data_IF_377910420575
#
_entry.id   IF_377910420575
#
_cell.length_a   1.000
_cell.length_b   1.000
_cell.length_c   1.000
_cell.angle_alpha   90.00
_cell.angle_beta   90.00
_cell.angle_gamma   90.00
#
_symmetry.space_group_name_H-M   'P 1'
#
loop_
_entity.id
_entity.type
_entity.pdbx_description
1 polymer ?
#
# COMPACT_ATOMS: atom_id res chain seq x y z
N UNK A 1 -20.32 11.82 -14.51
CA UNK A 1 -20.41 10.63 -14.15
C UNK A 1 -20.94 10.95 -12.30
N UNK A 2 -21.81 10.50 -11.60
CA UNK A 2 -22.18 11.09 -10.25
C UNK A 2 -21.77 9.65 -9.53
N UNK A 3 -21.31 9.43 -8.64
CA UNK A 3 -20.97 8.44 -7.43
C UNK A 3 -21.50 9.16 -5.97
N UNK A 4 -21.72 7.69 -5.17
CA UNK A 4 -21.72 7.80 -3.72
C UNK A 4 -20.29 6.97 -3.16
N UNK A 5 -19.52 7.52 -2.15
CA UNK A 5 -18.77 6.96 -1.39
C UNK A 5 -19.52 6.58 -0.31
N UNK A 6 -18.87 5.82 0.37
CA UNK A 6 -18.95 5.42 1.80
C UNK A 6 -17.71 5.88 2.47
N UNK A 7 -18.42 6.80 3.75
CA UNK A 7 -16.70 7.07 4.83
C UNK A 7 -16.84 6.08 5.91
N UNK A 8 -15.69 5.94 6.10
CA UNK A 8 -15.13 5.26 7.07
C UNK A 8 -14.81 5.93 7.99
N UNK A 9 -15.76 6.11 9.27
CA UNK A 9 -15.59 6.78 9.96
C UNK A 9 -14.52 6.74 11.13
N UNK A 10 -14.01 7.83 11.80
CA UNK A 10 -12.63 8.10 12.53
C UNK A 10 -11.01 7.45 11.57
N UNK A 11 -11.14 7.83 10.85
CA UNK A 11 -10.53 7.89 9.46
C UNK A 11 -9.60 8.93 9.29
N UNK A 12 -8.44 9.01 9.14
CA UNK A 12 -7.50 10.35 8.28
C UNK A 12 -6.48 9.84 7.47
N UNK A 13 -6.15 10.94 6.67
CA UNK A 13 -5.28 10.45 5.78
C UNK A 13 -4.00 9.94 6.24
N UNK A 14 -2.70 9.84 5.97
CA UNK A 14 -1.58 9.92 6.35
C UNK A 14 -0.64 11.12 5.53
N UNK A 15 -1.22 12.16 5.39
CA UNK A 15 -1.00 13.03 5.01
C UNK A 15 -1.02 14.43 6.02
N UNK A 16 -2.80 13.79 6.72
CA UNK A 16 -3.34 14.20 7.90
C UNK A 16 -2.48 14.50 9.19
N UNK A 17 -2.03 12.92 9.50
CA UNK A 17 -0.62 12.20 10.51
C UNK A 17 0.06 12.99 10.57
N UNK A 18 0.74 13.14 9.22
CA UNK A 18 2.40 13.96 9.02
C UNK A 18 1.91 15.31 9.46
N UNK A 19 1.20 16.07 8.73
CA UNK A 19 0.96 17.54 9.47
C UNK A 19 1.04 17.79 10.82
N UNK A 20 -0.17 16.81 11.78
CA UNK A 20 0.00 17.10 13.15
C UNK A 20 1.35 17.26 13.54
N UNK A 21 2.24 16.73 12.79
CA UNK A 21 3.84 16.27 13.09
C UNK A 21 5.18 17.43 12.54
N UNK A 22 4.03 18.55 11.36
CA UNK A 22 4.57 19.58 11.32
C UNK A 22 5.15 19.37 9.83
N UNK A 23 5.60 20.28 8.95
CA UNK A 23 6.40 20.48 7.93
C UNK A 23 7.49 19.02 7.34
N UNK A 24 8.14 18.86 8.93
CA UNK A 24 8.90 17.43 8.80
C UNK A 24 8.18 16.37 9.17
N UNK A 25 6.81 16.47 8.95
CA UNK A 25 6.41 15.34 9.67
C UNK A 25 6.88 13.62 8.93
N UNK A 26 6.57 14.03 7.51
CA UNK A 26 7.17 13.01 6.74
C UNK A 26 8.60 12.42 7.28
N UNK A 27 9.40 12.99 7.94
CA UNK A 27 10.61 12.34 8.17
C UNK A 27 10.82 11.87 9.74
N UNK A 28 9.66 12.07 10.51
CA UNK A 28 9.53 11.48 11.86
C UNK A 28 9.05 9.95 11.96
N UNK A 29 10.09 8.84 11.72
CA UNK A 29 9.54 7.33 11.83
C UNK A 29 8.55 6.99 12.84
N UNK A 30 8.33 8.20 14.05
CA UNK A 30 7.35 7.61 14.83
C UNK A 30 6.06 8.30 14.61
N UNK A 31 5.40 9.20 13.35
CA UNK A 31 4.25 9.57 13.18
C UNK A 31 3.37 8.67 13.56
N UNK A 32 3.10 7.84 12.69
CA UNK A 32 2.40 6.71 12.45
C UNK A 32 1.96 6.34 14.29
N UNK A 33 3.10 5.63 14.58
CA UNK A 33 2.72 5.05 16.07
C UNK A 33 2.26 5.83 17.06
N UNK A 34 2.62 7.44 17.34
CA UNK A 34 2.43 7.97 18.02
C UNK A 34 0.85 8.41 18.00
N UNK A 35 0.45 8.62 16.40
CA UNK A 35 -1.34 8.38 16.09
C UNK A 35 -1.61 7.33 17.33
N UNK A 36 -1.51 6.02 16.59
CA UNK A 36 -1.98 4.96 17.10
C UNK A 36 -2.23 4.68 18.52
N UNK A 37 -1.00 5.20 19.36
CA UNK A 37 -1.40 5.09 20.33
C UNK A 37 -1.53 5.87 21.26
N UNK A 38 -1.79 7.32 20.43
CA UNK A 38 -3.02 8.34 20.99
C UNK A 38 -4.35 7.96 20.95
N UNK A 39 -4.83 7.31 19.97
CA UNK A 39 -6.05 7.16 19.64
C UNK A 39 -6.34 5.39 20.70
N UNK A 40 -5.19 5.05 21.28
CA UNK A 40 -5.04 3.52 21.96
C UNK A 40 -4.23 3.24 23.32
N UNK A 41 -4.59 4.07 24.33
CA UNK A 41 -4.22 4.44 25.36
C UNK A 41 -3.90 2.84 26.42
N UNK A 42 -5.20 2.48 26.39
CA UNK A 42 -5.22 0.96 26.94
C UNK A 42 -4.04 0.35 26.36
N UNK A 43 -3.22 -0.76 26.88
CA UNK A 43 -2.13 -1.73 26.11
C UNK A 43 -2.70 -2.82 25.41
N UNK A 44 -3.86 -3.35 25.39
CA UNK A 44 -4.55 -4.37 24.85
C UNK A 44 -4.95 -3.76 23.91
N UNK A 45 -5.61 -2.62 23.82
CA UNK A 45 -5.95 -1.40 22.50
C UNK A 45 -4.69 -1.06 22.30
N UNK A 46 -3.62 -0.99 22.11
CA UNK A 46 -2.80 -0.61 21.47
C UNK A 46 -2.48 -1.68 20.87
N UNK A 47 -1.90 -2.75 21.49
CA UNK A 47 -1.87 -4.41 20.76
C UNK A 47 -2.45 -4.67 19.55
N UNK A 48 -4.13 -4.52 19.87
CA UNK A 48 -5.00 -4.46 18.99
C UNK A 48 -4.83 -3.99 17.66
N UNK A 49 -4.50 -2.81 18.11
CA UNK A 49 -4.47 -1.52 16.88
C UNK A 49 -3.69 -2.30 15.96
N UNK A 50 -1.94 -2.15 16.37
CA UNK A 50 -0.88 -3.00 15.83
C UNK A 50 -0.71 -3.83 15.34
N UNK A 51 -1.64 -4.93 15.80
CA UNK A 51 -2.06 -6.04 15.11
C UNK A 51 -2.56 -6.02 14.18
N UNK A 52 -3.81 -5.04 13.95
CA UNK A 52 -4.83 -4.98 12.98
C UNK A 52 -4.36 -3.72 11.70
N UNK A 53 -3.07 -3.39 12.32
CA UNK A 53 -2.32 -2.26 11.10
C UNK A 53 -1.61 -3.31 9.95
N UNK A 54 -0.57 -4.57 11.22
CA UNK A 54 -0.25 -5.39 10.57
C UNK A 54 -0.45 -5.96 9.27
N UNK A 55 -1.68 -6.50 9.61
CA UNK A 55 -2.68 -7.26 8.71
C UNK A 55 -3.33 -6.17 7.76
N UNK A 56 -3.71 -5.58 8.12
CA UNK A 56 -4.13 -4.43 6.74
C UNK A 56 -3.28 -3.81 5.75
N UNK A 57 -1.78 -3.33 6.54
CA UNK A 57 -0.92 -3.04 5.55
C UNK A 57 -0.24 -4.18 4.45
N UNK A 58 0.07 -5.19 5.41
CA UNK A 58 0.39 -6.84 4.74
C UNK A 58 -0.66 -7.23 3.84
N UNK A 59 -2.44 -6.91 3.86
CA UNK A 59 -3.30 -6.77 2.47
C UNK A 59 -3.16 -6.08 1.46
N UNK A 60 -2.90 -4.51 1.93
CA UNK A 60 -2.83 -3.15 0.97
C UNK A 60 -1.55 -3.58 0.43
N UNK A 61 -0.36 -4.15 0.57
CA UNK A 61 0.95 -3.91 0.34
C UNK A 61 0.61 -5.58 -1.04
N UNK A 62 0.32 -6.37 -1.07
CA UNK A 62 -0.16 -7.61 -1.52
C UNK A 62 -0.95 -7.09 -3.10
N UNK A 63 -1.93 -6.56 -2.66
CA UNK A 63 -3.28 -5.96 -3.18
C UNK A 63 -3.13 -5.00 -4.54
N UNK A 64 -2.20 -3.88 -3.61
CA UNK A 64 -1.78 -2.90 -4.82
C UNK A 64 -0.27 -3.32 -5.71
N UNK A 65 0.48 -4.56 -5.12
CA UNK A 65 1.32 -5.09 -5.62
C UNK A 65 0.68 -5.63 -7.46
N UNK A 66 -0.04 -6.60 -6.69
CA UNK A 66 -0.57 -7.18 -7.67
C UNK A 66 -1.94 -7.19 -8.90
N UNK A 67 -2.46 -5.93 -8.55
CA UNK A 67 -3.60 -5.37 -9.01
C UNK A 67 -2.40 -3.83 -9.78
N UNK A 68 -1.00 -3.56 -9.77
CA UNK A 68 -0.60 -2.86 -9.88
C UNK A 68 -1.38 -1.21 -9.99
N UNK A 69 -2.52 -0.72 -8.33
CA UNK A 69 -2.77 0.27 -8.09
C UNK A 69 -1.54 1.38 -7.93
N UNK A 70 -1.55 2.54 -9.28
CA UNK A 70 -0.74 3.39 -8.84
C UNK A 70 -1.47 5.26 -8.19
N UNK A 71 -0.73 5.82 -8.19
CA UNK A 71 -0.49 6.81 -7.87
C UNK A 71 -0.90 6.53 -6.10
N UNK A 72 -0.38 6.13 -5.22
CA UNK A 72 -0.17 6.05 -4.04
C UNK A 72 0.32 6.85 -3.11
N UNK A 73 0.26 8.08 -3.30
CA UNK A 73 0.89 9.12 -2.36
C UNK A 73 -0.01 9.13 -0.67
N UNK A 74 0.45 10.15 -0.22
CA UNK A 74 -0.17 10.28 1.08
C UNK A 74 -1.56 10.64 1.86
N UNK A 75 -2.41 11.56 0.38
CA UNK A 75 -3.73 11.61 0.50
C UNK A 75 -4.89 10.59 0.27
N UNK A 76 -3.88 8.95 -0.57
CA UNK A 76 -4.59 8.40 -1.14
C UNK A 76 -4.43 7.13 0.09
N UNK A 77 -3.86 7.41 0.69
CA UNK A 77 -3.89 6.22 2.13
C UNK A 77 -4.27 6.66 3.36
N UNK A 78 -4.93 6.33 3.79
CA UNK A 78 -5.60 6.16 5.26
C UNK A 78 -5.82 5.72 6.48
N UNK A 79 -5.55 5.59 7.38
CA UNK A 79 -5.06 5.02 8.70
C UNK A 79 -6.80 5.46 9.82
N UNK A 80 -7.31 4.21 10.27
CA UNK A 80 -8.52 4.69 11.04
C UNK A 80 -7.58 3.97 12.69
N UNK A 81 -8.50 4.97 14.05
CA UNK A 81 -8.19 5.13 15.04
C UNK A 81 -8.20 3.85 15.60
N UNK A 82 -9.12 2.62 15.13
CA UNK A 82 -8.61 1.66 15.44
C UNK A 82 -6.99 0.43 15.08
N UNK A 83 -6.09 1.43 14.10
CA UNK A 83 -4.98 0.83 13.47
C UNK A 83 -5.47 0.58 12.12
N UNK A 84 -6.56 0.29 12.08
CA UNK A 84 -7.03 -0.34 10.11
C UNK A 84 -6.11 0.60 9.26
N UNK A 85 -5.50 -0.05 8.44
CA UNK A 85 -4.85 0.72 7.26
C UNK A 85 -5.74 0.38 5.83
N UNK A 86 -5.78 1.64 5.62
CA UNK A 86 -6.27 1.14 3.82
C UNK A 86 -6.06 2.34 2.95
N UNK A 87 -6.50 2.08 1.51
CA UNK A 87 -6.38 2.64 0.23
C UNK A 87 -7.73 3.39 -0.32
N UNK A 88 -7.45 4.21 -0.71
CA UNK A 88 -8.93 5.22 -1.23
C UNK A 88 -8.37 5.72 -2.83
N UNK A 89 -9.16 6.40 -3.59
CA UNK A 89 -9.09 6.70 -4.87
C UNK A 89 -8.36 5.51 -5.65
N UNK A 90 -8.91 4.14 -5.98
CA UNK A 90 -8.15 3.25 -6.84
C UNK A 90 -8.29 3.90 -8.24
N UNK A 91 -8.33 4.95 -8.47
CA UNK A 91 -8.44 5.65 -9.93
C UNK A 91 -7.35 5.26 -11.49
N UNK A 92 -7.05 4.72 -10.73
CA UNK A 92 -5.18 4.03 -11.73
C UNK A 92 -5.05 2.90 -11.04
N UNK A 93 -5.11 1.59 -12.22
CA UNK A 93 -4.08 0.71 -11.91
C UNK A 93 -4.11 -0.49 -12.60
N UNK A 94 -3.27 -1.78 -12.62
CA UNK A 94 -3.34 -2.42 -13.78
C UNK A 94 -2.05 -1.74 -14.71
N UNK A 95 -1.08 -1.33 -13.71
CA UNK A 95 0.32 -0.57 -14.16
C UNK A 95 -0.22 0.56 -14.94
N UNK A 96 -0.81 0.84 -15.04
CA UNK A 96 -1.44 2.38 -16.15
C UNK A 96 -0.48 3.51 -15.43
N UNK A 97 0.64 3.23 -14.95
CA UNK A 97 1.71 4.52 -13.85
C UNK A 97 1.48 5.98 -14.69
N UNK A 98 0.97 6.80 -14.14
CA UNK A 98 1.86 8.16 -14.44
C UNK A 98 3.30 8.35 -14.65
N UNK A 99 3.68 8.88 -15.72
CA UNK A 99 5.03 9.04 -15.78
C UNK A 99 5.40 10.70 -15.70
N UNK A 100 6.66 11.11 -15.24
CA UNK A 100 6.79 12.69 -15.38
C UNK A 100 7.26 12.79 -17.00
N UNK A 101 7.06 14.67 -16.60
CA UNK A 101 6.95 15.25 -18.17
C UNK A 101 8.48 14.64 -18.67
N UNK A 102 9.04 13.79 -18.19
CA UNK A 102 10.52 12.97 -19.04
C UNK A 102 10.38 11.65 -19.13
N UNK A 103 9.21 11.27 -19.30
CA UNK A 103 9.24 9.50 -19.37
C UNK A 103 9.92 8.86 -17.64
N UNK A 104 10.40 9.60 -16.90
CA UNK A 104 10.64 8.94 -16.03
C UNK A 104 9.66 8.28 -15.00
N UNK A 105 9.26 7.12 -14.73
CA UNK A 105 7.97 6.46 -13.87
C UNK A 105 8.06 6.86 -12.65
N UNK A 106 6.86 7.40 -12.63
CA UNK A 106 6.18 8.13 -10.93
C UNK A 106 6.79 6.91 -10.09
N UNK A 107 6.02 6.01 -10.08
CA UNK A 107 6.46 5.04 -9.19
C UNK A 107 7.46 3.97 -9.84
N UNK A 108 8.51 3.85 -8.31
CA UNK A 108 9.64 2.99 -8.70
C UNK A 108 9.33 1.87 -7.93
N UNK A 109 8.81 1.92 -7.04
CA UNK A 109 8.78 0.36 -5.92
C UNK A 109 6.78 -0.04 -5.59
N UNK A 110 6.74 -1.21 -6.53
CA UNK A 110 5.35 -2.41 -6.41
C UNK A 110 4.30 -1.79 -5.56
N UNK A 111 4.69 -1.10 -4.32
CA UNK A 111 3.39 -0.92 -3.13
C UNK A 111 4.52 0.19 -2.45
N UNK A 112 3.61 0.77 -1.46
CA UNK A 112 3.83 1.84 -0.41
C UNK A 112 3.97 1.07 1.26
N UNK A 113 5.30 0.70 1.33
CA UNK A 113 5.27 0.42 2.64
C UNK A 113 6.67 1.28 3.03
N UNK A 114 6.65 2.21 4.12
CA UNK A 114 7.55 3.30 4.56
C UNK A 114 8.20 2.79 6.12
N UNK A 115 9.62 3.27 6.32
CA UNK A 115 10.31 3.48 7.24
C UNK A 115 9.00 3.56 8.70
N UNK A 116 8.11 4.42 8.55
CA UNK A 116 7.17 5.07 9.52
C UNK A 116 6.08 3.95 9.55
N UNK A 117 5.31 2.99 8.76
CA UNK A 117 4.83 1.58 8.91
C UNK A 117 6.09 0.42 9.44
N UNK A 118 7.32 0.29 9.60
CA UNK A 118 8.07 -0.46 9.59
C UNK A 118 8.37 -0.20 11.13
N UNK A 119 8.51 1.17 11.19
CA UNK A 119 8.27 1.56 13.15
C UNK A 119 7.07 1.26 13.90
N UNK A 120 5.80 1.29 13.70
CA UNK A 120 4.59 1.12 13.94
C UNK A 120 4.97 -0.59 14.54
N UNK A 121 5.58 -1.47 13.55
CA UNK A 121 5.64 -2.85 13.88
C UNK A 121 7.16 -3.31 14.79
N UNK A 122 7.29 -2.15 15.03
CA UNK A 122 8.67 -2.69 16.38
C UNK A 122 10.32 -2.44 15.51
N UNK A 123 9.82 -2.02 14.44
CA UNK A 123 11.09 -1.73 13.21
C UNK A 123 11.87 -3.26 12.69
N UNK A 124 12.38 -3.45 11.67
CA UNK A 124 12.60 -4.60 11.24
C UNK A 124 13.08 -5.41 11.69
N UNK A 125 13.27 -5.58 13.20
CA UNK A 125 13.92 -6.34 13.74
C UNK A 125 12.83 -7.05 14.75
N UNK A 126 12.08 -6.39 14.84
CA UNK A 126 10.21 -6.42 15.08
C UNK A 126 9.70 -7.58 15.55
N UNK A 127 8.97 -7.87 16.38
CA UNK A 127 8.44 -9.62 16.21
C UNK A 127 7.08 -9.11 15.35
N UNK A 128 6.70 -7.75 15.35
CA UNK A 128 5.38 -7.50 14.34
C UNK A 128 5.80 -7.56 13.00
N UNK A 129 6.68 -6.84 13.00
CA UNK A 129 7.48 -6.83 11.41
C UNK A 129 7.86 -8.23 11.28
N UNK A 130 8.16 -9.69 11.73
CA UNK A 130 8.46 -10.27 10.93
C UNK A 130 7.27 -11.12 10.65
N UNK A 131 6.03 -10.82 11.51
CA UNK A 131 4.94 -11.32 11.50
C UNK A 131 3.82 -11.07 10.51
N UNK A 132 4.01 -9.86 10.27
CA UNK A 132 3.75 -8.84 8.67
C UNK A 132 4.39 -9.35 7.85
N UNK A 133 5.31 -9.61 7.55
CA UNK A 133 6.41 -10.15 6.18
C UNK A 133 5.54 -11.74 6.08
N UNK A 134 5.74 -12.56 7.14
CA UNK A 134 5.02 -13.75 6.71
C UNK A 134 2.93 -13.59 6.34
N UNK A 135 2.85 -12.77 7.15
CA UNK A 135 1.28 -12.69 6.57
C UNK A 135 1.56 -11.88 5.15
N UNK A 136 2.10 -11.24 4.74
CA UNK A 136 1.85 -10.62 3.51
C UNK A 136 2.44 -11.63 2.46
N UNK A 137 3.43 -12.08 2.34
CA UNK A 137 4.07 -13.53 2.09
C UNK A 137 3.08 -14.56 1.75
N UNK A 138 2.57 -14.92 2.94
CA UNK A 138 1.55 -15.86 3.02
C UNK A 138 0.58 -15.67 1.67
N UNK A 139 0.09 -14.37 2.53
CA UNK A 139 -1.34 -13.75 1.24
C UNK A 139 -1.39 -13.46 -0.35
N UNK A 140 0.76 -13.13 -0.38
CA UNK A 140 0.67 -13.56 -1.82
C UNK A 140 0.90 -14.81 -2.46
N UNK A 141 1.73 -15.72 -1.63
CA UNK A 141 1.07 -17.31 -1.99
C UNK A 141 -0.14 -17.27 -2.20
N UNK A 142 -1.05 -17.26 -1.56
CA UNK A 142 -2.71 -17.59 -1.75
C UNK A 142 -3.00 -17.10 -2.68
N UNK A 143 -3.00 -15.79 -2.57
CA UNK A 143 -3.59 -15.07 -4.33
C UNK A 143 -2.95 -15.48 -5.59
N UNK A 144 -1.75 -16.14 -5.38
CA UNK A 144 -1.05 -16.66 -6.87
C UNK A 144 -2.17 -17.99 -6.99
N UNK A 145 -2.28 -18.67 -5.82
CA UNK A 145 -3.15 -20.12 -5.93
C UNK A 145 -4.18 -19.83 -7.04
N UNK A 146 -4.96 -18.51 -6.86
CA UNK A 146 -6.21 -18.48 -7.11
C UNK A 146 -5.89 -16.98 -8.10
N UNK A 147 -5.13 -17.12 -8.93
CA UNK A 147 -4.37 -16.26 -10.28
C UNK A 147 -5.91 -16.32 -11.45
N UNK A 148 -6.46 -17.85 -11.34
CA UNK A 148 -7.46 -17.87 -13.01
C UNK A 148 -8.26 -17.35 -12.25
N UNK A 149 -8.96 -17.34 -11.25
CA UNK A 149 -10.69 -16.80 -11.04
C UNK A 149 -10.37 -15.32 -11.31
N UNK A 150 -9.10 -14.34 -10.54
CA UNK A 150 -9.08 -12.82 -10.40
C UNK A 150 -8.63 -12.49 -12.02
N UNK A 151 -7.89 -13.50 -12.89
CA UNK A 151 -7.74 -12.91 -14.22
C UNK A 151 -9.35 -13.10 -15.37
N UNK A 152 -10.31 -14.32 -14.81
CA UNK A 152 -11.37 -14.68 -15.14
C UNK A 152 -12.41 -13.22 -14.96
N UNK A 153 -12.34 -12.92 -13.78
CA UNK A 153 -13.30 -11.41 -13.13
C UNK A 153 -12.66 -10.41 -14.02
N UNK A 154 -11.38 -10.06 -14.04
CA UNK A 154 -10.96 -8.81 -14.76
C UNK A 154 -11.22 -9.12 -16.26
N UNK A 155 -11.48 -10.02 -17.01
CA UNK A 155 -11.82 -10.30 -18.39
C UNK A 155 -13.10 -9.92 -18.82
N UNK A 156 -13.86 -10.41 -17.54
CA UNK A 156 -15.53 -10.15 -17.71
C UNK A 156 -15.64 -8.37 -17.40
N UNK A 157 -15.06 -7.85 -17.01
CA UNK A 157 -14.86 -6.72 -16.85
C UNK A 157 -14.42 -5.72 -18.06
N UNK A 158 -13.76 -6.22 -19.37
CA UNK A 158 -13.55 -5.75 -20.51
C UNK A 158 -14.58 -4.71 -21.08
N UNK A 159 -15.61 -5.84 -20.94
CA UNK A 159 -16.78 -4.58 -21.81
C UNK A 159 -17.53 -3.58 -21.07
N UNK A 160 -16.91 -3.13 -19.84
CA UNK A 160 -17.51 -2.25 -18.90
C UNK A 160 -16.14 -0.36 -19.65
N UNK A 161 -15.76 -0.54 -21.12
CA UNK A 161 -15.06 0.44 -21.46
C UNK A 161 -13.94 1.45 -20.14
N UNK A 162 -13.43 0.48 -19.04
CA UNK A 162 -12.72 1.66 -18.23
C UNK A 162 -11.40 1.81 -18.89
N UNK A 163 -11.15 2.87 -18.62
CA UNK A 163 -9.47 2.99 -19.62
C UNK A 163 -8.70 2.21 -19.16
N UNK A 164 -8.29 1.84 -18.35
CA UNK A 164 -7.08 1.59 -17.41
C UNK A 164 -7.36 -0.39 -17.90
N UNK A 165 -8.62 -0.84 -18.69
CA UNK A 165 -8.60 -2.35 -18.63
C UNK A 165 -9.25 -2.48 -20.05
N UNK A 166 -8.83 -2.67 -21.34
CA UNK A 166 -8.64 -2.38 -22.80
C UNK A 166 -8.99 -3.87 -23.37
N UNK A 167 -7.97 -4.76 -22.67
CA UNK A 167 -7.81 -5.67 -23.24
C UNK A 167 -6.92 -6.88 -22.60
N UNK A 168 -6.30 -7.71 -23.47
CA UNK A 168 -5.91 -8.85 -22.39
C UNK A 168 -4.54 -8.61 -22.11
N UNK A 169 -3.91 -7.65 -23.23
CA UNK A 169 -2.25 -7.21 -22.64
C UNK A 169 -2.47 -6.21 -20.92
N UNK A 170 -3.68 -5.80 -20.74
CA UNK A 170 -3.44 -5.18 -19.41
C UNK A 170 -3.29 -6.58 -18.14
N UNK A 171 -3.97 -7.43 -18.68
CA UNK A 171 -4.05 -8.34 -17.65
C UNK A 171 -3.04 -9.37 -17.40
N UNK A 172 -2.30 -9.57 -18.59
CA UNK A 172 -0.98 -9.49 -18.51
C UNK A 172 -0.12 -9.44 -17.35
N UNK A 173 -0.38 -8.17 -17.11
CA UNK A 173 0.23 -7.45 -15.75
C UNK A 173 0.19 -8.26 -14.45
N UNK A 174 -0.96 -9.19 -14.29
CA UNK A 174 -1.21 -9.61 -12.72
C UNK A 174 -0.77 -10.96 -13.04
N UNK A 175 -0.66 -11.48 -14.38
CA UNK A 175 -0.16 -13.07 -14.61
C UNK A 175 1.20 -13.03 -14.50
N UNK A 176 1.91 -12.25 -15.03
CA UNK A 176 3.51 -11.61 -14.80
C UNK A 176 3.97 -11.29 -13.35
N UNK A 177 3.08 -10.74 -12.93
CA UNK A 177 3.11 -9.91 -11.36
C UNK A 177 2.75 -11.36 -10.33
N UNK A 178 2.10 -11.92 -10.66
CA UNK A 178 1.90 -13.22 -10.03
C UNK A 178 2.78 -14.76 -10.11
N UNK A 179 3.54 -14.62 -11.02
CA UNK A 179 4.37 -15.61 -11.72
C UNK A 179 4.32 -16.72 -11.52
N UNK A 180 3.26 -17.67 -12.01
CA UNK A 180 2.66 -18.70 -11.95
C UNK A 180 3.64 -19.89 -11.66
N UNK A 181 4.65 -19.75 -12.57
CA UNK A 181 5.73 -20.79 -13.32
C UNK A 181 6.78 -20.69 -11.80
N UNK A 182 6.63 -19.97 -11.07
CA UNK A 182 7.72 -20.15 -9.97
C UNK A 182 7.29 -20.84 -8.58
N UNK A 183 8.28 -21.16 -7.88
CA UNK A 183 7.66 -22.47 -6.58
C UNK A 183 7.11 -21.19 -5.30
N UNK A 184 6.29 -22.18 -4.03
CA UNK A 184 5.71 -20.96 -3.56
C UNK A 184 6.87 -20.54 -2.51
N UNK A 185 7.55 -21.74 -2.58
CA UNK A 185 9.12 -20.62 -1.91
C UNK A 185 9.66 -19.43 -2.29
N UNK A 186 10.02 -19.35 -3.95
CA UNK A 186 11.00 -19.15 -4.27
C UNK A 186 9.96 -17.62 -4.60
N UNK A 187 8.42 -17.62 -4.64
CA UNK A 187 7.92 -16.21 -4.83
C UNK A 187 7.65 -15.74 -3.07
N UNK A 188 7.72 -16.55 -2.37
CA UNK A 188 8.25 -16.14 -1.09
C UNK A 188 9.21 -15.39 -0.95
N UNK A 189 10.85 -15.51 -1.08
CA UNK A 189 11.64 -15.18 -1.07
C UNK A 189 11.44 -14.03 -1.27
N UNK A 190 10.94 -13.93 -3.16
CA UNK A 190 11.00 -12.46 -3.78
C UNK A 190 9.78 -11.42 -3.08
N UNK A 191 8.84 -12.03 -2.52
CA UNK A 191 7.53 -10.92 -2.37
C UNK A 191 8.47 -10.11 -1.14
N UNK A 192 9.22 -11.08 -0.21
CA UNK A 192 10.34 -10.74 0.86
C UNK A 192 11.15 -9.70 0.52
N UNK A 193 11.88 -10.06 -0.23
CA UNK A 193 13.11 -8.71 -1.20
C UNK A 193 12.19 -8.03 -1.43
N UNK A 194 10.82 -7.85 -1.87
CA UNK A 194 10.51 -6.69 -2.55
C UNK A 194 10.25 -5.98 -1.27
N UNK A 195 9.50 -6.66 -0.49
CA UNK A 195 9.07 -5.63 1.20
C UNK A 195 10.44 -4.94 1.17
N UNK A 196 11.86 -5.58 1.56
CA UNK A 196 13.04 -4.45 1.81
C UNK A 196 13.42 -3.39 1.10
N UNK A 197 13.23 -3.77 -0.54
CA UNK A 197 13.38 -3.16 -1.36
C UNK A 197 12.37 -1.54 -1.40
N UNK A 198 11.09 -1.72 -1.16
CA UNK A 198 10.21 -1.04 -1.00
C UNK A 198 10.42 -0.09 0.66
N UNK A 199 10.89 -0.45 1.26
CA UNK A 199 11.46 0.01 2.85
C UNK A 199 12.90 0.68 2.68
N UNK A 200 14.04 0.20 1.16
CA UNK A 200 15.06 1.28 1.47
C UNK A 200 14.82 2.22 0.34
N UNK A 201 13.40 2.50 -0.11
CA UNK A 201 13.51 3.58 -1.20
C UNK A 201 13.31 4.66 -0.70
N UNK A 202 14.00 5.65 -0.52
CA UNK A 202 14.20 7.06 0.15
C UNK A 202 13.51 7.89 -0.97
N UNK A 203 12.83 7.56 -2.15
CA UNK A 203 12.16 8.40 -3.24
C UNK A 203 10.55 8.34 -2.64
N UNK A 204 10.09 7.60 -2.52
CA UNK A 204 8.62 7.45 -1.81
C UNK A 204 8.39 8.53 -0.79
N UNK A 205 9.63 8.57 0.69
CA UNK A 205 9.54 10.01 1.31
C UNK A 205 9.65 11.16 0.77
N UNK A 206 10.31 10.83 -0.28
CA UNK A 206 10.83 12.65 -0.74
C UNK A 206 9.29 12.93 -2.01
N UNK A 207 8.56 11.94 -3.17
CA UNK A 207 7.55 12.28 -3.67
C UNK A 207 6.57 12.44 -2.45
N UNK A 208 6.46 12.17 -1.56
CA UNK A 208 5.22 12.52 -0.85
C UNK A 208 5.59 13.94 0.68
N UNK A 209 6.86 14.76 0.58
CA UNK A 209 7.12 15.34 1.25
C UNK A 209 6.88 16.09 0.04
N UNK A 210 7.51 16.23 -1.43
CA UNK A 210 6.78 17.11 -2.48
C UNK A 210 5.46 17.65 -2.46
N UNK A 211 4.78 16.51 -2.59
CA UNK A 211 3.47 16.21 -2.79
C UNK A 211 2.77 16.88 -1.60
N UNK A 212 3.33 16.86 -0.23
CA UNK A 212 2.77 17.40 0.95
C UNK A 212 3.12 18.89 1.07
N UNK A 213 4.19 19.70 0.22
CA UNK A 213 4.86 20.97 0.05
C UNK A 213 3.90 21.72 -1.01
N UNK A 214 3.65 21.09 -2.24
CA UNK A 214 2.80 21.58 -3.18
C UNK A 214 1.14 21.76 -2.78
N UNK A 215 0.56 21.03 -1.80
CA UNK A 215 -0.58 21.70 -1.51
C UNK A 215 -0.96 22.28 0.05
N UNK A 216 0.50 22.66 0.40
CA UNK A 216 0.47 23.16 1.37
C UNK A 216 0.87 25.26 0.80
N UNK A 217 1.39 25.07 -0.69
CA UNK A 217 1.34 26.36 -1.46
C UNK A 217 0.76 26.57 -2.47
N UNK A 218 -0.59 26.05 -2.78
CA UNK A 218 -1.63 25.89 -3.83
C UNK A 218 -2.84 26.19 -3.36
#
# INVERSE_FOLDING_TARGET
MTGILQMVPNSVTTAEVHRRDGMMGTFKDPSFSDWIRANNSDPRSHKAAVDLFGRSCAGYCVATCVLGIGDRHNDNIMIASSGRYFHIDFGHFLGHLKYYKLGIRRERTPFVFTNEMAYVLGGVEGKDFAKFVDTACTAYCVLRRHMHLLVSLLLLMVPADMPELTGRDDINHIVTTLAPEVSDERARESFEQTIHFCLDSRFKRFDNYLHNIAHAFG
#
